data_IF_394306324481
#
_entry.id   IF_394306324481
#
_cell.length_a   1.000
_cell.length_b   1.000
_cell.length_c   1.000
_cell.angle_alpha   90.00
_cell.angle_beta   90.00
_cell.angle_gamma   90.00
#
_symmetry.space_group_name_H-M   'P 1'
#
loop_
_entity.id
_entity.type
_entity.pdbx_description
1 polymer ?
#
# COMPACT_ATOMS: atom_id res chain seq x y z
N UNK A 1 -20.32 -12.03 3.58
CA UNK A 1 -18.44 -12.30 4.24
C UNK A 1 -17.89 -13.17 3.06
N UNK A 2 -18.28 -14.31 2.36
CA UNK A 2 -17.67 -15.07 1.22
C UNK A 2 -17.73 -14.13 -0.39
N UNK A 3 -18.93 -13.29 -0.33
CA UNK A 3 -19.14 -11.81 -1.59
C UNK A 3 -18.05 -11.04 -1.29
N UNK A 4 -17.86 -10.40 -0.10
CA UNK A 4 -17.02 -9.90 0.41
C UNK A 4 -15.48 -9.68 0.20
N UNK A 5 -15.39 -10.75 0.94
CA UNK A 5 -13.72 -11.72 0.26
C UNK A 5 -13.74 -11.34 -0.89
N UNK A 6 -14.75 -11.76 -2.25
CA UNK A 6 -14.15 -11.93 -3.43
C UNK A 6 -14.43 -10.34 -3.98
N UNK A 7 -14.88 -9.39 -3.10
CA UNK A 7 -14.76 -8.14 -3.76
C UNK A 7 -13.35 -7.70 -3.62
N UNK A 8 -12.69 -7.75 -2.56
CA UNK A 8 -11.59 -7.69 -2.02
C UNK A 8 -10.30 -8.51 -2.69
N UNK A 9 -10.99 -9.06 -3.67
CA UNK A 9 -9.77 -9.88 -4.37
C UNK A 9 -9.16 -10.66 -3.67
N UNK A 10 -9.34 -10.93 -2.32
CA UNK A 10 -8.92 -12.26 -1.58
C UNK A 10 -9.28 -13.86 -2.20
N UNK A 11 -9.33 -13.98 -2.99
CA UNK A 11 -9.71 -15.10 -3.82
C UNK A 11 -8.71 -16.28 -3.54
N UNK A 12 -8.15 -16.59 -2.29
CA UNK A 12 -6.87 -17.48 -2.15
C UNK A 12 -5.49 -17.87 -3.00
N UNK A 13 -4.82 -16.92 -2.48
CA UNK A 13 -3.53 -17.06 -2.79
C UNK A 13 -2.41 -18.40 -2.38
N UNK A 14 -2.63 -18.80 -2.40
CA UNK A 14 -2.69 -20.13 -1.38
C UNK A 14 -1.52 -21.14 -2.58
N UNK A 15 0.12 -20.75 -2.60
CA UNK A 15 0.15 -22.06 -3.74
C UNK A 15 0.00 -23.47 -3.41
N UNK A 16 0.01 -24.12 -2.47
CA UNK A 16 -0.72 -25.56 -2.43
C UNK A 16 -2.00 -25.99 -2.42
N UNK A 17 -2.63 -24.83 -3.48
CA UNK A 17 -4.42 -25.26 -3.15
C UNK A 17 -4.59 -26.13 -4.03
N UNK A 18 -5.87 -26.94 -3.79
CA UNK A 18 -5.81 -28.38 -4.39
C UNK A 18 -6.61 -27.40 -6.05
N UNK A 19 -6.24 -27.93 -7.17
CA UNK A 19 -6.25 -27.81 -8.23
C UNK A 19 -7.35 -28.07 -8.77
N UNK A 20 -8.39 -28.82 -7.76
CA UNK A 20 -9.80 -29.48 -8.10
C UNK A 20 -10.64 -28.53 -7.47
N UNK A 21 -11.67 -28.23 -8.07
CA UNK A 21 -13.04 -27.78 -8.02
C UNK A 21 -13.38 -28.19 -6.52
N UNK A 22 -14.14 -27.38 -5.58
CA UNK A 22 -14.60 -27.50 -4.45
C UNK A 22 -15.68 -28.16 -4.80
N UNK A 23 -16.41 -29.42 -3.73
CA UNK A 23 -17.76 -29.38 -4.11
C UNK A 23 -18.74 -28.77 -3.27
N UNK A 24 -19.62 -29.09 -3.44
CA UNK A 24 -21.05 -28.33 -2.60
C UNK A 24 -21.05 -29.26 -1.15
N UNK A 25 -20.80 -30.47 -1.60
CA UNK A 25 -20.55 -31.13 0.33
C UNK A 25 -19.42 -30.70 0.55
N UNK A 26 -18.08 -30.70 0.56
CA UNK A 26 -17.11 -29.78 1.11
C UNK A 26 -17.51 -28.32 1.53
N UNK A 27 -17.95 -27.76 1.01
CA UNK A 27 -18.55 -26.60 1.45
C UNK A 27 -19.15 -26.53 2.88
N UNK A 28 -20.16 -27.61 2.44
CA UNK A 28 -21.52 -27.20 3.74
C UNK A 28 -20.63 -27.85 4.58
N UNK A 29 -20.08 -28.97 4.94
CA UNK A 29 -18.97 -30.06 5.82
C UNK A 29 -18.21 -28.77 6.59
N UNK A 30 -17.09 -27.82 6.10
CA UNK A 30 -16.62 -26.98 6.34
C UNK A 30 -16.95 -26.09 6.97
N UNK A 31 -18.49 -25.04 6.97
CA UNK A 31 -19.50 -24.69 7.42
C UNK A 31 -19.89 -25.19 9.07
N UNK A 32 -19.92 -26.29 8.71
CA UNK A 32 -20.81 -27.05 10.31
C UNK A 32 -19.59 -26.98 10.85
N UNK A 33 -18.33 -27.44 10.56
CA UNK A 33 -17.16 -27.36 11.23
C UNK A 33 -16.86 -25.95 12.14
N UNK A 34 -16.87 -24.81 11.04
CA UNK A 34 -16.67 -23.70 10.88
C UNK A 34 -17.16 -23.08 12.26
N UNK A 35 -18.28 -23.05 12.18
CA UNK A 35 -19.80 -23.00 13.26
C UNK A 35 -19.46 -23.60 14.54
N UNK A 36 -19.52 -24.72 14.48
CA UNK A 36 -19.26 -25.50 15.35
C UNK A 36 -17.55 -24.68 16.48
N UNK A 37 -16.59 -24.33 15.54
CA UNK A 37 -15.39 -24.61 16.36
C UNK A 37 -15.12 -22.81 16.53
N UNK A 38 -15.58 -21.68 15.89
CA UNK A 38 -15.40 -20.69 15.94
C UNK A 38 -16.88 -20.16 15.86
N UNK A 39 -17.73 -19.97 16.35
CA UNK A 39 -19.04 -19.08 16.79
C UNK A 39 -18.90 -18.49 17.81
N UNK A 40 -19.11 -16.90 17.92
CA UNK A 40 -19.25 -16.40 19.22
C UNK A 40 -20.81 -16.85 19.79
N UNK A 41 -21.16 -16.44 20.99
CA UNK A 41 -22.21 -16.98 21.63
C UNK A 41 -23.45 -16.32 21.55
N UNK A 42 -23.33 -15.49 20.63
CA UNK A 42 -24.30 -14.80 19.68
C UNK A 42 -24.50 -15.54 18.46
N UNK A 43 -24.01 -17.03 18.13
CA UNK A 43 -24.00 -17.97 17.01
C UNK A 43 -23.51 -16.93 15.37
N UNK A 44 -22.72 -16.32 15.66
CA UNK A 44 -21.96 -15.95 14.68
C UNK A 44 -20.41 -16.18 14.34
N UNK A 45 -19.87 -16.55 13.00
CA UNK A 45 -18.35 -16.26 12.72
C UNK A 45 -17.90 -14.82 12.90
N UNK A 46 -17.43 -14.19 13.85
CA UNK A 46 -16.47 -13.08 13.52
C UNK A 46 -15.21 -13.15 12.89
N UNK A 47 -14.92 -12.12 11.88
CA UNK A 47 -14.00 -12.18 10.65
C UNK A 47 -13.02 -11.01 10.92
N UNK A 48 -11.98 -11.07 11.13
CA UNK A 48 -11.19 -9.99 11.14
C UNK A 48 -10.08 -9.68 9.96
N UNK A 49 -9.46 -8.49 9.29
CA UNK A 49 -9.17 -8.57 8.21
C UNK A 49 -7.97 -7.81 8.31
N UNK A 50 -6.48 -7.72 8.44
CA UNK A 50 -5.29 -6.95 8.59
C UNK A 50 -5.68 -6.58 7.28
N UNK A 51 -5.27 -5.37 6.43
CA UNK A 51 -5.23 -4.52 5.51
C UNK A 51 -3.66 -4.24 5.20
N UNK A 52 -2.76 -4.09 4.65
CA UNK A 52 -1.82 -3.90 3.98
C UNK A 52 -1.63 -2.90 3.01
N UNK A 53 -1.38 -1.53 3.08
CA UNK A 53 -1.60 -0.73 1.65
C UNK A 53 -0.11 -0.17 1.87
N UNK A 54 0.25 0.01 -0.03
CA UNK A 54 1.52 1.10 -0.15
C UNK A 54 1.08 1.88 -1.32
N UNK A 55 1.46 3.38 -1.14
CA UNK A 55 1.12 4.33 -2.10
C UNK A 55 2.77 4.92 -2.41
N UNK A 56 2.97 4.94 -3.72
CA UNK A 56 3.95 5.94 -4.00
C UNK A 56 3.74 6.36 -5.72
N UNK A 57 4.81 7.22 -5.52
CA UNK A 57 4.86 8.36 -6.90
C UNK A 57 5.81 7.92 -7.83
N UNK A 58 5.57 7.56 -9.16
CA UNK A 58 6.75 7.17 -10.10
C UNK A 58 7.68 8.53 -10.38
N UNK A 59 8.94 8.92 -10.51
CA UNK A 59 9.63 9.99 -10.79
C UNK A 59 9.34 10.39 -11.87
N UNK A 60 8.88 11.63 -11.74
CA UNK A 60 8.25 12.43 -13.15
C UNK A 60 9.64 12.99 -13.93
N UNK A 61 9.67 13.16 -15.23
CA UNK A 61 10.89 13.86 -15.27
C UNK A 61 11.20 15.18 -16.09
N UNK A 62 10.18 16.24 -14.99
CA UNK A 62 10.39 17.30 -14.28
C UNK A 62 11.30 17.32 -12.66
N UNK A 63 11.55 16.42 -12.60
CA UNK A 63 11.93 16.43 -10.92
C UNK A 63 13.20 16.77 -11.17
N UNK A 64 13.90 17.61 -10.73
CA UNK A 64 15.33 17.73 -10.09
C UNK A 64 16.07 16.89 -10.15
N UNK A 65 17.31 16.97 -10.55
CA UNK A 65 18.13 15.89 -10.23
C UNK A 65 18.92 16.87 -9.60
N UNK A 66 19.50 15.95 -8.60
CA UNK A 66 20.73 16.40 -7.31
C UNK A 66 22.21 16.78 -8.23
N UNK A 67 22.30 17.68 -8.00
CA UNK A 67 23.77 18.52 -8.29
C UNK A 67 24.92 17.75 -8.06
N UNK A 68 25.78 17.83 -8.68
CA UNK A 68 27.21 17.26 -8.29
C UNK A 68 27.27 17.63 -6.95
N UNK A 69 28.20 16.27 -5.86
CA UNK A 69 28.71 17.25 -4.54
C UNK A 69 29.79 18.19 -4.69
N UNK A 70 29.89 19.07 -4.16
CA UNK A 70 30.83 20.15 -4.08
C UNK A 70 30.33 21.32 -5.23
N UNK A 71 29.38 21.31 -5.84
CA UNK A 71 28.64 22.41 -6.67
C UNK A 71 28.02 23.24 -5.95
N UNK A 72 27.35 23.36 -4.91
CA UNK A 72 27.11 24.33 -4.31
C UNK A 72 27.15 25.76 -4.47
N UNK A 73 26.78 26.18 -5.04
CA UNK A 73 26.99 27.93 -4.78
C UNK A 73 26.89 28.96 -3.86
N UNK A 74 25.43 28.37 -3.14
CA UNK A 74 24.61 29.25 -2.19
C UNK A 74 24.18 27.81 -0.71
N UNK A 75 24.61 28.38 0.34
CA UNK A 75 24.40 27.45 1.66
C UNK A 75 22.83 27.96 1.88
N UNK A 76 21.89 27.07 1.78
CA UNK A 76 20.68 26.48 2.36
C UNK A 76 20.35 27.71 3.59
N UNK A 77 21.63 27.24 4.89
CA UNK A 77 21.41 28.06 5.85
C UNK A 77 21.19 29.56 6.00
N UNK A 78 22.14 30.16 4.70
CA UNK A 78 21.72 31.69 4.31
C UNK A 78 20.09 31.67 3.53
N UNK A 79 19.42 30.96 2.81
CA UNK A 79 18.53 31.30 2.62
C UNK A 79 17.12 31.02 3.53
N UNK A 80 17.32 30.25 4.80
CA UNK A 80 16.54 30.06 6.11
C UNK A 80 16.73 31.49 6.18
N UNK A 81 17.67 31.68 6.96
CA UNK A 81 17.82 32.89 7.90
C UNK A 81 17.41 34.12 7.22
N UNK A 82 17.08 34.43 6.05
CA UNK A 82 16.73 35.11 5.28
C UNK A 82 15.99 35.05 3.90
N UNK A 83 14.42 34.78 4.38
CA UNK A 83 13.50 34.17 3.06
C UNK A 83 12.82 35.26 3.04
N UNK A 84 13.39 36.26 1.29
CA UNK A 84 12.54 36.50 0.91
C UNK A 84 13.71 38.28 0.14
N UNK A 85 14.92 38.11 0.60
CA UNK A 85 15.89 39.46 -0.15
C UNK A 85 16.49 38.89 -1.54
N UNK A 86 16.17 39.98 -2.38
CA UNK A 86 15.96 39.61 -4.21
C UNK A 86 17.70 38.96 -4.16
N UNK A 87 17.39 37.87 -5.14
CA UNK A 87 18.69 37.03 -5.58
C UNK A 87 19.32 37.79 -6.71
N UNK A 88 20.77 38.57 -6.12
CA UNK A 88 21.62 39.09 -7.17
C UNK A 88 22.15 38.01 -7.86
N UNK A 89 21.90 37.76 -9.29
CA UNK A 89 22.46 37.20 -10.54
C UNK A 89 21.54 36.39 -11.40
N UNK A 90 19.98 36.77 -11.70
CA UNK A 90 20.03 36.31 -12.73
C UNK A 90 20.34 36.58 -14.08
N UNK A 91 21.81 36.24 -14.17
CA UNK A 91 22.32 35.79 -15.59
C UNK A 91 23.09 34.82 -15.61
N UNK A 92 21.81 33.46 -16.17
CA UNK A 92 22.75 32.25 -16.69
C UNK A 92 22.71 32.46 -18.24
N UNK A 93 24.00 32.29 -18.82
CA UNK A 93 24.04 31.95 -20.31
C UNK A 93 23.27 30.62 -20.34
N UNK A 94 22.24 30.85 -21.58
CA UNK A 94 22.21 29.40 -22.01
C UNK A 94 22.91 28.84 -22.64
#
# INVERSE_FOLDING_TARGET
LMADLQAMGETSALTDRSRRPGTRKLFARTAEIYAEQFSDADGRVRASFPIVWMSGWAPDASQQKPLKPGSAKLSLKTILENPGRDFPGRDFPG
#
